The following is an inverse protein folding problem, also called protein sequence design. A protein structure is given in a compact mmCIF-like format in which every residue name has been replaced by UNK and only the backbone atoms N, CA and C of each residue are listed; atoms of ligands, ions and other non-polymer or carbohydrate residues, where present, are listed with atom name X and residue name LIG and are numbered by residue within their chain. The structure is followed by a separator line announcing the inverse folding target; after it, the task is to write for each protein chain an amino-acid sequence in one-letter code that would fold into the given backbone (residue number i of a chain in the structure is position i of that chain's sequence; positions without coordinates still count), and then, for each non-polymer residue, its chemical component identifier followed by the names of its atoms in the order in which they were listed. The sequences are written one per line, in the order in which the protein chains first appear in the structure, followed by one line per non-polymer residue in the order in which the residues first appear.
data_IF_612464656600
#
_entry.id   IF_612464656600
#
_cell.length_a   1.000
_cell.length_b   1.000
_cell.length_c   1.000
_cell.angle_alpha   90.00
_cell.angle_beta   90.00
_cell.angle_gamma   90.00
#
_symmetry.space_group_name_H-M   'P 1'
#
loop_
_entity.id
_entity.type
_entity.pdbx_description
1 polymer ?
#
# COMPACT_ATOMS: atom_id res chain seq x y z
N UNK A 1 11.38 62.71 17.94
CA UNK A 1 10.86 61.16 19.37
C UNK A 1 8.68 60.91 19.48
N UNK A 2 9.19 59.62 18.45
CA UNK A 2 8.16 59.26 18.30
C UNK A 2 8.10 57.58 18.66
N UNK A 3 7.70 57.37 20.12
CA UNK A 3 7.45 56.04 20.53
C UNK A 3 6.11 55.66 19.97
N UNK A 4 6.41 54.61 18.72
CA UNK A 4 5.70 53.42 18.22
C UNK A 4 4.96 52.55 19.61
N UNK A 5 4.07 52.79 19.59
CA UNK A 5 3.02 51.18 20.48
C UNK A 5 3.74 50.27 19.93
N UNK A 6 3.67 49.22 20.59
CA UNK A 6 3.68 47.69 20.28
C UNK A 6 2.51 47.22 20.12
N UNK A 7 1.47 47.13 19.00
CA UNK A 7 0.02 46.64 18.86
C UNK A 7 0.20 45.24 19.67
N UNK A 8 -0.83 45.27 20.72
CA UNK A 8 -1.16 44.33 21.65
C UNK A 8 -1.30 43.02 20.97
N UNK A 9 -0.95 41.67 20.76
CA UNK A 9 -1.49 40.47 20.15
C UNK A 9 -2.57 40.59 21.05
N UNK A 10 -3.42 40.51 20.11
CA UNK A 10 -4.97 39.30 21.14
C UNK A 10 -4.78 38.53 21.56
N UNK A 11 -4.87 38.22 22.75
CA UNK A 11 -4.65 37.50 24.02
C UNK A 11 -5.69 35.96 23.65
N UNK A 12 -6.63 35.69 22.80
CA UNK A 12 -7.88 34.88 22.53
C UNK A 12 -7.43 34.54 21.32
N UNK A 13 -6.06 33.81 20.81
CA UNK A 13 -5.41 32.84 19.57
C UNK A 13 -5.21 31.60 20.61
N UNK A 14 -5.83 30.39 20.34
CA UNK A 14 -5.66 29.62 21.03
C UNK A 14 -4.32 29.29 20.86
N UNK A 15 -3.25 27.94 21.15
CA UNK A 15 -2.13 27.88 20.51
C UNK A 15 -2.74 26.76 19.84
N UNK A 16 -1.83 26.43 18.53
CA UNK A 16 -2.09 25.62 17.63
C UNK A 16 -2.69 24.06 18.06
N UNK A 17 -2.27 23.62 18.92
CA UNK A 17 -2.57 22.36 19.60
C UNK A 17 -3.82 22.08 20.33
N UNK A 18 -4.21 23.45 20.81
CA UNK A 18 -5.37 23.15 21.29
C UNK A 18 -6.71 23.54 20.10
N UNK A 19 -6.30 24.04 19.02
CA UNK A 19 -7.01 24.37 17.63
C UNK A 19 -7.06 22.80 17.56
N UNK A 20 -6.43 21.67 17.31
CA UNK A 20 -6.19 21.16 16.07
C UNK A 20 -7.00 19.64 17.18
N UNK A 21 -6.67 19.79 18.79
CA UNK A 21 -8.10 19.04 19.67
C UNK A 21 -9.37 19.30 19.72
N UNK A 22 -9.73 21.01 19.64
CA UNK A 22 -10.83 21.18 19.34
C UNK A 22 -11.67 20.71 18.31
N UNK A 23 -11.20 20.91 16.61
CA UNK A 23 -11.06 20.65 15.02
C UNK A 23 -11.26 18.54 15.66
N UNK A 24 -10.39 17.97 15.85
CA UNK A 24 -10.56 16.47 16.04
C UNK A 24 -12.13 16.30 17.06
N UNK A 25 -12.03 16.67 17.86
CA UNK A 25 -13.58 16.81 19.23
C UNK A 25 -14.00 17.05 18.46
N UNK A 26 -14.77 18.05 17.44
CA UNK A 26 -15.82 18.69 16.51
C UNK A 26 -16.25 17.81 15.64
N UNK A 27 -15.16 17.18 14.57
CA UNK A 27 -15.00 15.88 13.70
C UNK A 27 -15.79 14.94 14.64
N UNK A 28 -15.44 14.31 15.37
CA UNK A 28 -15.88 13.17 16.14
C UNK A 28 -17.09 12.78 16.78
N UNK A 29 -17.64 14.41 17.04
CA UNK A 29 -18.96 14.96 17.61
C UNK A 29 -19.88 14.92 16.53
N UNK A 30 -19.41 15.21 15.25
CA UNK A 30 -20.04 15.53 13.95
C UNK A 30 -20.72 14.00 13.69
N UNK A 31 -19.73 13.20 13.59
CA UNK A 31 -19.73 11.78 12.88
C UNK A 31 -20.86 10.66 13.91
N UNK A 32 -20.53 11.24 15.51
CA UNK A 32 -21.71 10.79 16.20
C UNK A 32 -23.04 11.08 16.29
N UNK A 33 -22.84 12.72 15.58
CA UNK A 33 -24.69 13.32 15.93
C UNK A 33 -24.52 14.24 17.14
N UNK A 34 -24.06 14.63 17.79
CA UNK A 34 -23.73 15.18 19.15
C UNK A 34 -23.59 16.36 18.57
N UNK A 35 -24.10 17.42 19.65
CA UNK A 35 -24.30 19.06 19.22
C UNK A 35 -23.00 19.16 19.35
N UNK A 36 -22.23 20.32 18.88
CA UNK A 36 -21.02 21.10 18.91
C UNK A 36 -21.00 22.27 19.79
N UNK A 37 -19.93 22.69 20.24
CA UNK A 37 -19.78 23.76 21.45
C UNK A 37 -19.57 25.28 20.53
N UNK A 38 -19.65 26.23 20.63
CA UNK A 38 -19.50 27.11 19.67
C UNK A 38 -17.79 27.24 19.47
N UNK A 39 -16.74 26.78 20.23
CA UNK A 39 -15.52 26.95 19.83
C UNK A 39 -15.42 25.75 18.87
N UNK A 40 -15.79 24.24 18.95
CA UNK A 40 -15.95 23.68 17.97
C UNK A 40 -16.97 23.54 16.92
N UNK A 41 -17.38 24.32 17.12
CA UNK A 41 -18.11 25.32 15.41
C UNK A 41 -17.14 26.27 14.75
N UNK A 42 -16.52 27.20 15.67
CA UNK A 42 -15.23 27.81 15.22
C UNK A 42 -14.36 26.85 14.25
N UNK A 43 -13.66 25.93 14.78
CA UNK A 43 -12.87 25.32 14.65
C UNK A 43 -13.16 24.26 13.44
N UNK A 44 -14.64 23.49 13.56
CA UNK A 44 -15.10 22.85 12.51
C UNK A 44 -14.69 24.10 11.14
N UNK A 45 -15.43 25.45 11.22
CA UNK A 45 -15.82 26.20 10.06
C UNK A 45 -15.09 26.39 9.59
N UNK A 46 -13.90 26.95 10.09
CA UNK A 46 -12.06 27.13 9.93
C UNK A 46 -11.68 26.16 8.61
N UNK A 47 -11.90 25.02 8.88
CA UNK A 47 -11.73 23.97 8.51
C UNK A 47 -12.12 23.48 7.43
N UNK A 48 -13.57 23.43 7.69
CA UNK A 48 -14.34 22.87 6.38
C UNK A 48 -14.34 24.08 5.12
N UNK A 49 -13.82 25.17 5.60
CA UNK A 49 -13.62 26.17 4.28
C UNK A 49 -12.68 25.59 3.09
N UNK A 50 -12.08 24.52 2.93
CA UNK A 50 -11.95 23.51 2.13
C UNK A 50 -13.03 22.67 1.38
N UNK A 51 -13.81 22.57 1.72
CA UNK A 51 -14.85 22.21 0.32
C UNK A 51 -15.31 20.30 0.91
N UNK A 52 -14.43 19.73 2.38
CA UNK A 52 -14.54 18.39 2.58
C UNK A 52 -14.37 18.26 3.79
N UNK A 53 -14.88 17.25 4.67
CA UNK A 53 -14.24 17.46 5.75
C UNK A 53 -13.18 16.82 6.10
N UNK A 54 -11.90 17.49 5.75
CA UNK A 54 -10.81 16.93 6.27
C UNK A 54 -10.37 15.87 7.70
N UNK A 55 -10.61 14.86 7.63
CA UNK A 55 -9.99 14.13 8.74
C UNK A 55 -8.83 14.52 9.48
N UNK A 56 -9.02 15.07 10.83
CA UNK A 56 -8.15 15.42 11.84
C UNK A 56 -6.76 14.50 11.46
N UNK A 57 -5.68 15.62 11.42
CA UNK A 57 -3.82 14.92 11.25
C UNK A 57 -3.66 13.45 12.39
N UNK A 58 -4.16 13.86 13.38
CA UNK A 58 -3.75 13.08 14.67
C UNK A 58 -4.67 11.52 14.33
N UNK A 59 -5.94 11.76 13.91
CA UNK A 59 -6.65 10.40 13.38
C UNK A 59 -6.18 9.86 12.17
N UNK A 60 -6.02 10.95 10.96
CA UNK A 60 -5.44 9.89 9.66
C UNK A 60 -4.36 9.51 9.77
N UNK A 61 -3.02 10.05 10.89
CA UNK A 61 -1.75 9.09 11.26
C UNK A 61 -2.03 8.17 11.90
N UNK A 62 -3.22 7.62 12.51
CA UNK A 62 -3.53 6.44 13.21
C UNK A 62 -4.02 5.61 12.65
N UNK A 63 -5.00 5.99 11.19
CA UNK A 63 -5.29 5.20 10.41
C UNK A 63 -4.24 4.40 9.64
N UNK A 64 -3.40 5.77 8.93
CA UNK A 64 -2.18 4.65 8.49
C UNK A 64 -0.88 4.12 8.85
N UNK A 65 -0.98 4.12 10.46
CA UNK A 65 -0.29 3.34 11.29
C UNK A 65 -0.80 1.94 11.42
N UNK A 66 -1.93 2.12 11.64
CA UNK A 66 -3.05 0.89 11.45
C UNK A 66 -3.07 0.06 10.09
N UNK A 67 -3.10 0.81 9.25
CA UNK A 67 -3.01 -0.27 7.57
C UNK A 67 -1.44 -0.65 7.66
N UNK A 68 -0.53 -0.07 8.00
CA UNK A 68 1.14 -0.63 8.32
C UNK A 68 0.93 -2.17 8.91
N UNK A 69 0.04 -1.67 10.12
CA UNK A 69 0.10 -2.99 10.73
C UNK A 69 -0.58 -4.22 10.94
N UNK A 70 -2.07 -3.88 9.33
CA UNK A 70 -2.42 -4.49 9.16
C UNK A 70 -1.92 -5.58 8.29
N UNK A 71 -1.53 -4.97 6.83
CA UNK A 71 -0.71 -4.80 5.91
C UNK A 71 0.72 -4.27 5.81
N UNK A 72 1.48 -5.17 6.32
CA UNK A 72 2.71 -4.72 5.92
C UNK A 72 3.87 -4.42 4.91
N UNK A 73 3.24 -4.91 4.18
CA UNK A 73 3.73 -5.35 2.94
C UNK A 73 3.90 -3.60 2.03
N UNK A 74 2.87 -2.46 2.31
CA UNK A 74 2.61 -1.35 2.10
C UNK A 74 4.01 -0.64 2.23
N UNK A 75 4.67 -0.91 3.50
CA UNK A 75 5.81 0.05 3.76
C UNK A 75 7.03 -0.42 2.80
N UNK A 76 7.03 -1.47 2.64
CA UNK A 76 7.71 -1.72 1.47
C UNK A 76 7.62 -1.07 -0.05
N UNK A 77 6.18 -1.02 0.20
CA UNK A 77 6.32 -0.07 -1.91
C UNK A 77 6.63 1.52 -1.41
N UNK A 78 6.41 2.21 -2.39
CA UNK A 78 6.76 3.46 -3.07
C UNK A 78 5.40 4.01 -3.21
N UNK A 79 4.83 4.50 -1.59
CA UNK A 79 3.94 5.15 -1.97
C UNK A 79 3.89 6.79 -1.90
N UNK A 80 2.71 7.38 -2.40
CA UNK A 80 3.04 8.82 -2.53
C UNK A 80 1.47 9.08 -2.32
N UNK A 81 1.80 10.71 -1.87
CA UNK A 81 -0.14 11.44 -1.82
C UNK A 81 0.10 12.71 -2.59
N UNK A 82 0.10 12.64 -4.13
CA UNK A 82 0.27 13.72 -4.85
C UNK A 82 -2.10 13.62 -5.20
N UNK A 83 -2.28 14.65 -5.48
CA UNK A 83 -3.75 14.64 -5.71
C UNK A 83 -3.66 14.79 -7.22
N UNK A 84 -4.89 14.02 -7.54
CA UNK A 84 -4.87 14.30 -9.21
C UNK A 84 -4.29 12.96 -9.85
N UNK A 85 -4.44 12.76 -10.90
CA UNK A 85 -3.03 11.97 -11.70
C UNK A 85 -1.86 12.35 -11.71
N UNK A 86 -1.21 11.70 -11.33
CA UNK A 86 0.22 11.13 -11.42
C UNK A 86 1.21 10.44 -11.90
N UNK A 87 2.09 11.26 -12.42
CA UNK A 87 3.19 10.41 -13.81
C UNK A 87 4.33 10.15 -13.09
N UNK A 88 5.00 9.37 -12.83
CA UNK A 88 6.40 8.87 -12.45
C UNK A 88 7.24 8.51 -13.39
N UNK A 89 8.19 9.14 -13.42
CA UNK A 89 9.64 8.87 -14.79
C UNK A 89 9.97 7.65 -14.44
N UNK A 90 9.95 6.54 -14.85
CA UNK A 90 11.42 5.29 -14.84
C UNK A 90 12.21 5.21 -15.72
N UNK A 91 13.28 5.39 -15.33
CA UNK A 91 14.27 4.76 -16.84
C UNK A 91 14.15 3.48 -17.53
N UNK A 92 14.18 3.94 -18.60
CA UNK A 92 13.82 2.65 -19.06
C UNK A 92 15.04 2.30 -19.73
N UNK A 93 15.79 2.14 -21.02
CA UNK A 93 16.87 1.98 -21.42
C UNK A 93 17.86 2.98 -20.74
N UNK A 94 19.01 2.17 -20.62
CA UNK A 94 20.51 2.75 -19.88
C UNK A 94 21.40 2.03 -20.65
N UNK A 95 21.96 2.71 -21.63
CA UNK A 95 23.04 2.27 -22.48
C UNK A 95 24.32 1.98 -21.73
N UNK A 96 25.60 1.30 -21.65
CA UNK A 96 26.64 1.59 -21.06
C UNK A 96 27.73 2.11 -21.01
N UNK A 97 28.26 2.98 -20.63
CA UNK A 97 29.00 4.02 -20.70
C UNK A 97 30.14 3.35 -21.87
N UNK A 98 30.56 3.55 -23.11
CA UNK A 98 31.56 3.19 -23.86
C UNK A 98 32.65 3.88 -23.13
N UNK A 99 34.08 2.85 -23.48
CA UNK A 99 35.57 3.30 -23.80
C UNK A 99 35.60 3.96 -25.05
N UNK A 100 35.80 5.12 -24.48
CA UNK A 100 36.65 6.21 -25.82
C UNK A 100 38.28 5.53 -26.09
N UNK A 101 38.16 5.76 -27.29
CA UNK A 101 39.54 5.40 -27.72
C UNK A 101 39.86 6.66 -28.62
N UNK A 102 41.31 7.18 -28.33
CA UNK A 102 41.56 8.64 -28.76
C UNK A 102 41.35 8.93 -30.34
N UNK A 103 41.01 9.89 -30.72
CA UNK A 103 40.54 10.21 -32.10
C UNK A 103 39.50 9.44 -32.46
N UNK A 104 38.80 8.26 -31.83
CA UNK A 104 37.44 8.18 -32.76
C UNK A 104 36.38 8.78 -32.29
N UNK A 105 35.36 8.71 -33.24
CA UNK A 105 34.29 9.31 -33.57
C UNK A 105 33.09 9.06 -31.96
N UNK A 106 32.60 10.06 -31.17
CA UNK A 106 31.69 9.22 -29.98
C UNK A 106 30.61 8.76 -30.79
N UNK A 107 29.82 7.78 -30.36
CA UNK A 107 28.44 7.55 -30.69
C UNK A 107 27.54 7.45 -29.52
N UNK A 108 26.47 8.51 -30.09
CA UNK A 108 25.56 9.06 -28.68
C UNK A 108 24.35 7.61 -28.55
N UNK A 109 24.80 7.63 -27.15
CA UNK A 109 24.02 6.43 -27.14
C UNK A 109 22.68 6.81 -26.76
N UNK A 110 21.45 6.09 -26.61
CA UNK A 110 20.22 6.24 -26.72
C UNK A 110 19.19 5.93 -25.46
N UNK A 111 19.25 6.41 -24.36
CA UNK A 111 18.38 6.84 -23.48
C UNK A 111 16.83 6.66 -23.57
N UNK A 112 15.92 5.85 -23.08
CA UNK A 112 14.93 6.07 -23.12
C UNK A 112 14.20 6.56 -21.47
N UNK A 113 13.22 7.43 -21.70
CA UNK A 113 12.39 7.08 -20.31
C UNK A 113 11.16 6.52 -20.73
N UNK A 114 10.99 5.97 -19.52
CA UNK A 114 9.43 5.64 -19.42
C UNK A 114 8.52 6.38 -18.57
N UNK A 115 7.37 5.98 -18.28
CA UNK A 115 6.67 6.69 -17.52
C UNK A 115 5.29 5.72 -17.01
N UNK A 116 5.14 5.45 -15.69
CA UNK A 116 4.03 4.89 -14.70
C UNK A 116 2.89 6.10 -15.22
N UNK A 117 1.91 5.96 -15.49
CA UNK A 117 0.24 6.63 -14.86
C UNK A 117 -0.09 6.17 -14.25
N UNK A 118 -0.76 6.95 -12.96
CA UNK A 118 -1.56 6.56 -11.69
C UNK A 118 -2.97 7.50 -11.93
N UNK A 119 -3.88 6.85 -11.98
CA UNK A 119 -5.12 7.72 -12.31
C UNK A 119 -5.91 7.81 -11.16
N UNK A 120 -5.93 6.59 -10.19
CA UNK A 120 -6.69 6.91 -8.89
C UNK A 120 -8.00 5.72 -9.71
N UNK A 121 -8.45 4.61 -8.37
CA UNK A 121 -9.80 3.70 -8.27
C UNK A 121 -10.14 4.17 -7.01
N UNK A 122 -11.19 4.42 -7.03
CA UNK A 122 -12.50 4.53 -5.62
C UNK A 122 -12.02 3.44 -4.85
N UNK A 123 -12.18 3.64 -3.63
CA UNK A 123 -12.11 2.54 -2.56
C UNK A 123 -12.59 2.77 -1.63
N UNK A 124 -14.21 1.81 -1.26
CA UNK A 124 -15.22 2.33 -0.59
C UNK A 124 -15.18 1.06 0.39
N UNK A 125 -15.47 1.73 1.98
CA UNK A 125 -16.15 0.45 2.50
C UNK A 125 -17.09 1.28 3.53
N UNK A 126 -18.31 0.73 3.21
CA UNK A 126 -19.46 1.27 3.89
C UNK A 126 -19.99 0.04 5.46
N UNK A 127 -19.87 0.83 6.86
CA UNK A 127 -19.70 -0.25 7.67
C UNK A 127 -21.32 0.37 8.67
N UNK A 128 -22.02 -0.88 8.73
CA UNK A 128 -23.27 -0.18 9.61
C UNK A 128 -22.99 -0.63 10.98
N UNK A 129 -22.95 1.02 11.39
CA UNK A 129 -23.35 0.80 13.30
C UNK A 129 -24.55 0.92 13.91
N UNK A 130 -25.04 0.06 14.75
CA UNK A 130 -26.00 0.27 15.26
C UNK A 130 -26.19 1.78 16.18
N UNK A 131 -27.19 1.89 16.46
CA UNK A 131 -27.42 3.59 17.15
C UNK A 131 -26.59 3.65 18.38
N UNK A 132 -26.21 2.30 19.13
CA UNK A 132 -25.58 2.53 20.30
C UNK A 132 -24.03 2.73 20.21
N UNK A 133 -23.48 2.80 19.05
CA UNK A 133 -22.27 3.38 18.51
C UNK A 133 -22.13 4.55 19.02
N UNK A 134 -23.13 5.57 18.60
CA UNK A 134 -23.30 6.76 18.85
C UNK A 134 -23.33 7.30 20.63
N UNK A 135 -23.44 6.43 21.26
CA UNK A 135 -23.49 6.47 22.85
C UNK A 135 -21.88 6.44 23.21
N UNK A 136 -21.23 5.96 22.87
CA UNK A 136 -19.44 5.41 23.17
C UNK A 136 -18.96 6.62 23.29
N UNK A 137 -18.30 6.78 24.84
CA UNK A 137 -17.10 8.23 24.30
C UNK A 137 -15.94 8.01 23.43
N UNK A 138 -16.33 9.42 23.36
CA UNK A 138 -15.65 9.99 21.62
C UNK A 138 -13.99 9.10 21.49
N UNK A 139 -13.53 9.18 22.57
CA UNK A 139 -11.94 8.41 22.32
C UNK A 139 -12.39 6.69 21.76
N UNK A 140 -13.09 6.00 22.30
CA UNK A 140 -13.77 4.35 21.94
C UNK A 140 -14.43 4.70 20.14
N UNK A 141 -15.06 5.48 20.42
CA UNK A 141 -15.62 5.81 19.03
C UNK A 141 -14.45 6.04 17.83
N UNK A 142 -13.72 6.37 18.00
CA UNK A 142 -12.49 6.92 17.38
C UNK A 142 -11.77 5.61 16.56
N UNK A 143 -11.11 5.20 17.64
CA UNK A 143 -10.67 3.86 17.93
C UNK A 143 -11.20 2.67 16.99
N UNK A 144 -12.79 2.49 17.29
CA UNK A 144 -13.50 1.52 16.18
C UNK A 144 -13.55 2.16 14.87
N UNK A 145 -14.12 3.13 14.64
CA UNK A 145 -13.76 3.38 13.57
C UNK A 145 -12.26 3.79 12.73
N UNK A 146 -11.53 3.98 13.08
CA UNK A 146 -9.84 4.33 12.78
C UNK A 146 -9.99 2.22 12.47
N UNK A 147 -10.07 1.48 13.45
CA UNK A 147 -9.92 0.15 12.84
C UNK A 147 -10.51 -0.85 12.26
N UNK A 148 -12.04 -0.10 12.14
CA UNK A 148 -12.99 -0.92 11.49
C UNK A 148 -12.69 -0.22 9.73
N UNK A 149 -12.59 0.58 9.25
CA UNK A 149 -12.01 1.26 8.03
C UNK A 149 -10.37 1.01 7.96
N UNK A 150 -9.91 1.12 8.34
CA UNK A 150 -8.53 1.25 8.15
C UNK A 150 -8.44 -0.26 7.86
N UNK A 151 -8.69 -0.81 9.18
CA UNK A 151 -8.56 -2.71 8.32
C UNK A 151 -8.98 -3.06 7.11
N UNK A 152 -9.92 -2.87 6.62
CA UNK A 152 -10.80 -2.94 5.44
C UNK A 152 -9.96 -2.10 4.12
N UNK A 153 -9.75 -1.47 4.12
CA UNK A 153 -8.71 -0.75 2.95
C UNK A 153 -7.52 -0.95 2.67
N UNK A 154 -6.68 -1.43 3.88
CA UNK A 154 -5.35 -1.67 3.80
C UNK A 154 -5.30 -3.14 3.39
N UNK A 155 -6.71 -3.78 4.00
CA UNK A 155 -6.34 -5.65 3.24
C UNK A 155 -7.04 -5.30 1.33
N UNK A 156 -7.89 -4.37 1.55
CA UNK A 156 -8.38 -4.15 0.04
C UNK A 156 -7.08 -3.59 -1.15
N UNK A 157 -5.99 -2.47 -0.80
CA UNK A 157 -5.06 -1.84 -1.26
C UNK A 157 -4.05 -3.23 -1.36
N UNK A 158 -3.52 -4.40 -0.05
CA UNK A 158 -3.00 -5.03 -0.31
C UNK A 158 -3.50 -6.34 -1.06
N UNK A 159 -4.57 -6.38 -1.16
CA UNK A 159 -5.25 -7.90 -2.15
C UNK A 159 -4.68 -7.06 -3.93
N UNK A 160 -4.75 -5.58 -4.34
CA UNK A 160 -5.03 -5.46 -5.19
C UNK A 160 -2.92 -5.45 -5.27
N UNK A 161 -1.89 -4.89 -4.82
CA UNK A 161 -1.22 -4.92 -4.76
C UNK A 161 -0.46 -6.63 -5.16
N UNK A 162 -1.12 -7.36 -4.79
CA UNK A 162 -0.47 -8.77 -4.49
C UNK A 162 -1.55 -9.08 -6.33
N UNK A 163 -2.62 -8.91 -6.26
CA UNK A 163 -3.68 -9.44 -7.75
C UNK A 163 -4.13 -8.68 -8.57
N UNK A 164 -3.69 -7.09 -8.44
CA UNK A 164 -4.21 -6.39 -9.10
C UNK A 164 -3.65 -6.57 -11.04
N UNK A 165 -5.10 -5.99 -11.85
CA UNK A 165 -4.37 -6.46 -13.22
C UNK A 165 -4.57 -5.11 -14.35
N UNK A 166 -4.22 -4.12 -13.34
CA UNK A 166 -4.01 -3.01 -13.87
C UNK A 166 -4.73 -2.57 -14.78
N UNK A 167 -5.75 -3.33 -15.29
CA UNK A 167 -7.21 -3.07 -16.00
C UNK A 167 -8.09 -2.52 -15.12
N UNK A 168 -8.97 -1.45 -15.18
CA UNK A 168 -10.18 -1.17 -14.41
C UNK A 168 -9.86 -1.38 -12.42
N UNK A 169 -8.91 -1.25 -12.25
CA UNK A 169 -8.77 -1.37 -10.62
C UNK A 169 -7.24 -1.32 -10.86
N UNK A 170 -6.51 -0.78 -9.66
CA UNK A 170 -4.68 -1.06 -9.30
C UNK A 170 -4.22 -1.77 -10.09
N UNK A 171 -2.85 -1.80 -10.37
CA UNK A 171 -2.49 -2.66 -11.12
C UNK A 171 -0.94 -3.41 -9.86
N UNK A 172 -0.54 -4.68 -9.46
CA UNK A 172 -0.09 -5.27 -8.84
C UNK A 172 1.16 -6.19 -9.71
N UNK A 173 1.69 -7.02 -8.98
CA UNK A 173 3.10 -7.75 -9.22
C UNK A 173 2.42 -8.56 -10.12
N UNK A 174 1.14 -9.01 -10.01
CA UNK A 174 0.71 -10.06 -10.98
C UNK A 174 0.90 -9.77 -12.44
N UNK A 175 1.56 -8.22 -13.03
CA UNK A 175 1.53 -7.99 -13.83
C UNK A 175 2.79 -7.67 -13.92
N UNK A 176 4.28 -7.68 -13.08
CA UNK A 176 5.31 -7.04 -12.87
C UNK A 176 6.60 -7.92 -13.60
N UNK A 177 5.89 -8.85 -14.74
CA UNK A 177 6.61 -9.87 -15.38
C UNK A 177 7.24 -8.83 -16.60
N UNK A 178 8.44 -9.65 -17.43
CA UNK A 178 9.61 -8.96 -17.95
C UNK A 178 8.35 -9.10 -19.69
N UNK A 179 7.75 -10.25 -19.56
CA UNK A 179 6.84 -10.22 -20.87
C UNK A 179 5.98 -9.01 -21.19
N UNK A 180 5.21 -8.81 -22.84
CA UNK A 180 4.22 -7.81 -22.48
C UNK A 180 3.30 -7.82 -22.05
N UNK A 181 2.96 -6.52 -21.84
CA UNK A 181 1.92 -5.62 -20.61
C UNK A 181 2.16 -6.40 -19.32
N UNK A 182 3.41 -7.07 -19.34
CA UNK A 182 3.88 -7.29 -17.56
C UNK A 182 3.74 -8.35 -17.31
N UNK A 183 3.60 -9.70 -18.34
CA UNK A 183 3.51 -10.89 -18.23
C UNK A 183 4.68 -11.68 -17.49
N UNK A 184 4.60 -12.45 -16.85
CA UNK A 184 5.29 -13.28 -16.55
C UNK A 184 5.75 -14.59 -17.65
N UNK A 185 7.04 -14.89 -17.94
CA UNK A 185 7.13 -16.09 -18.97
C UNK A 185 8.01 -17.34 -18.53
N UNK A 186 7.33 -18.04 -18.62
CA UNK A 186 8.67 -19.71 -18.06
C UNK A 186 9.96 -19.76 -18.79
N UNK A 187 11.32 -19.58 -17.61
CA UNK A 187 11.96 -19.97 -17.82
C UNK A 187 12.95 -18.18 -18.04
N UNK A 188 12.22 -17.45 -17.75
CA UNK A 188 12.49 -16.21 -17.87
C UNK A 188 12.33 -15.33 -16.74
N UNK A 189 11.41 -15.43 -16.23
CA UNK A 189 10.73 -14.69 -14.72
C UNK A 189 9.82 -15.61 -14.25
N UNK A 190 9.54 -16.70 -14.59
CA UNK A 190 8.70 -17.90 -13.74
C UNK A 190 9.65 -19.23 -13.75
N UNK A 191 9.11 -19.80 -12.85
CA UNK A 191 9.25 -21.25 -13.10
C UNK A 191 7.89 -21.84 -12.90
N UNK A 192 7.25 -22.82 -13.80
CA UNK A 192 6.19 -23.73 -13.60
C UNK A 192 6.50 -25.06 -12.93
N UNK A 193 5.84 -25.44 -11.95
CA UNK A 193 5.88 -26.43 -11.44
C UNK A 193 4.57 -27.27 -12.02
N UNK A 194 5.00 -28.63 -12.31
CA UNK A 194 3.88 -29.43 -12.46
C UNK A 194 2.87 -30.16 -11.71
N UNK A 195 1.27 -29.96 -12.01
CA UNK A 195 0.32 -29.95 -10.84
C UNK A 195 0.91 -31.18 -9.95
N UNK A 196 0.78 -32.61 -10.23
CA UNK A 196 1.51 -32.85 -9.27
C UNK A 196 2.69 -33.69 -9.15
N UNK A 197 3.56 -32.41 -9.34
CA UNK A 197 4.78 -32.68 -8.70
C UNK A 197 5.00 -31.96 -7.47
N UNK A 198 6.31 -32.62 -7.00
CA UNK A 198 7.19 -31.36 -5.42
C UNK A 198 7.75 -30.37 -6.00
N UNK A 199 7.50 -29.28 -5.27
CA UNK A 199 8.66 -28.78 -5.38
C UNK A 199 9.98 -28.76 -5.05
N UNK A 200 11.32 -28.68 -5.66
CA UNK A 200 12.43 -29.08 -5.53
C UNK A 200 13.34 -27.90 -4.87
N UNK A 201 14.30 -28.21 -4.52
CA UNK A 201 15.60 -27.80 -4.06
C UNK A 201 15.90 -26.37 -5.57
N UNK A 202 16.05 -27.47 -6.42
CA UNK A 202 16.72 -27.28 -7.44
C UNK A 202 15.51 -25.93 -8.40
N UNK A 203 14.22 -26.18 -8.14
CA UNK A 203 12.99 -24.66 -8.78
C UNK A 203 13.65 -23.66 -7.67
N UNK A 204 14.23 -23.59 -6.95
CA UNK A 204 14.21 -22.57 -5.43
C UNK A 204 15.55 -21.83 -6.26
N UNK A 205 16.43 -22.48 -6.40
CA UNK A 205 17.75 -21.87 -6.75
C UNK A 205 17.49 -21.11 -8.25
N UNK A 206 16.67 -22.14 -8.93
CA UNK A 206 16.50 -21.56 -10.19
C UNK A 206 16.11 -20.27 -10.41
N UNK A 207 14.75 -20.45 -9.73
CA UNK A 207 13.70 -18.85 -9.73
C UNK A 207 14.64 -17.77 -8.91
N UNK A 208 15.27 -17.76 -7.99
CA UNK A 208 16.00 -16.73 -7.33
C UNK A 208 17.12 -16.60 -8.37
N UNK A 209 17.72 -17.52 -8.91
CA UNK A 209 18.85 -17.06 -10.35
C UNK A 209 18.02 -16.36 -11.53
N UNK A 210 17.28 -16.11 -11.57
CA UNK A 210 15.92 -15.48 -12.66
C UNK A 210 15.69 -13.92 -12.07
N UNK A 211 15.71 -13.77 -10.76
CA UNK A 211 15.80 -12.42 -10.28
C UNK A 211 16.86 -11.84 -10.96
N UNK A 212 17.02 -10.07 -11.38
CA UNK A 212 17.43 -9.09 -11.53
C UNK A 212 18.45 -8.27 -10.61
N UNK A 213 20.10 -8.75 -10.89
CA UNK A 213 21.23 -8.17 -10.37
C UNK A 213 20.64 -6.92 -9.66
N UNK A 214 20.79 -6.72 -8.54
CA UNK A 214 20.62 -5.50 -7.46
C UNK A 214 19.49 -5.78 -6.94
N UNK A 215 18.37 -6.73 -6.83
CA UNK A 215 17.16 -6.90 -6.51
C UNK A 215 17.04 -7.44 -5.45
N UNK A 216 18.21 -7.84 -5.24
CA UNK A 216 18.20 -9.20 -4.14
C UNK A 216 18.22 -8.82 -2.65
N UNK A 217 18.44 -7.73 -2.72
CA UNK A 217 18.88 -6.93 -1.51
C UNK A 217 17.89 -6.52 -0.61
N UNK A 218 16.84 -6.44 -1.17
CA UNK A 218 15.58 -5.84 -0.16
C UNK A 218 14.38 -7.08 -1.09
N UNK A 219 14.81 -7.99 -1.78
CA UNK A 219 13.36 -9.10 -2.09
C UNK A 219 13.06 -9.61 -1.18
N UNK A 220 11.68 -9.83 -1.20
CA UNK A 220 10.42 -10.95 0.01
C UNK A 220 10.22 -11.37 -0.99
N UNK A 221 9.62 -12.65 -0.10
CA UNK A 221 9.29 -14.00 -0.77
C UNK A 221 7.50 -13.84 -0.45
N UNK A 222 6.83 -13.41 -1.01
CA UNK A 222 5.38 -13.33 -1.10
C UNK A 222 4.44 -14.51 -1.40
N UNK A 223 3.71 -15.61 -0.70
CA UNK A 223 3.20 -16.75 -0.93
C UNK A 223 2.11 -16.36 0.52
N UNK A 224 1.44 -17.61 0.23
CA UNK A 224 0.09 -17.83 1.05
C UNK A 224 0.44 -18.85 1.79
N UNK A 225 0.40 -18.86 3.77
CA UNK A 225 0.88 -19.80 4.27
C UNK A 225 0.13 -21.52 3.95
N UNK A 226 -0.48 -21.88 3.20
CA UNK A 226 -0.80 -22.96 2.88
C UNK A 226 -0.13 -23.09 1.85
N UNK A 227 0.39 -22.68 1.02
CA UNK A 227 1.23 -22.73 0.11
C UNK A 227 2.98 -22.66 0.77
N UNK A 228 3.11 -22.15 1.81
CA UNK A 228 4.58 -22.28 2.38
C UNK A 228 4.77 -23.99 2.79
N UNK A 229 3.41 -24.35 4.23
CA UNK A 229 3.52 -25.53 4.78
C UNK A 229 3.25 -26.47 3.65
N UNK A 230 2.71 -26.69 2.60
CA UNK A 230 2.42 -27.76 1.52
C UNK A 230 3.76 -28.00 0.90
N UNK A 231 4.25 -26.67 -0.02
CA UNK A 231 5.09 -26.93 -0.74
C UNK A 231 6.75 -26.49 0.00
N UNK A 232 6.90 -25.70 0.54
CA UNK A 232 8.19 -25.17 0.67
C UNK A 232 8.92 -26.08 2.10
N UNK A 233 8.08 -25.86 3.11
CA UNK A 233 8.36 -26.82 4.90
C UNK A 233 8.95 -27.44 4.59
N UNK A 234 8.26 -28.64 3.30
CA UNK A 234 8.89 -29.89 3.19
C UNK A 234 10.25 -30.00 2.82
N UNK A 235 10.68 -28.60 2.20
CA UNK A 235 12.22 -28.97 1.99
C UNK A 235 12.95 -28.72 2.90
N UNK A 236 13.17 -28.25 4.19
CA UNK A 236 13.44 -27.79 4.92
C UNK A 236 14.05 -29.19 5.96
N UNK A 237 13.78 -29.87 5.15
CA UNK A 237 14.13 -31.48 6.24
C UNK A 237 14.93 -32.08 5.57
N UNK A 238 14.75 -31.75 3.59
CA UNK A 238 15.40 -32.86 2.84
C UNK A 238 16.00 -31.98 1.93
N UNK A 239 16.74 -30.65 2.28
CA UNK A 239 17.73 -29.94 1.38
C UNK A 239 19.18 -30.22 2.05
N UNK A 240 20.09 -30.21 0.69
CA UNK A 240 21.10 -30.22 1.86
C UNK A 240 21.84 -28.98 1.88
N UNK A 241 21.59 -27.80 1.39
CA UNK A 241 21.66 -26.70 1.15
C UNK A 241 21.63 -25.31 2.21
N UNK A 242 20.62 -25.57 3.18
CA UNK A 242 19.40 -25.22 3.96
C UNK A 242 18.91 -24.10 3.25
N UNK A 243 18.49 -23.95 2.25
CA UNK A 243 17.54 -23.30 1.43
C UNK A 243 16.48 -22.47 1.98
N UNK A 244 16.17 -22.81 3.42
CA UNK A 244 14.79 -22.52 4.17
C UNK A 244 15.62 -21.93 5.56
N UNK A 245 15.61 -21.25 6.28
CA UNK A 245 15.99 -21.37 7.65
C UNK A 245 14.70 -20.57 8.51
N UNK A 246 15.07 -20.83 10.19
CA UNK A 246 13.88 -20.11 10.61
C UNK A 246 14.99 -19.39 11.58
N UNK A 247 14.75 -17.97 11.86
CA UNK A 247 15.53 -17.04 12.50
C UNK A 247 14.87 -16.11 12.94
N UNK A 248 14.74 -15.29 14.30
CA UNK A 248 14.07 -14.32 15.06
C UNK A 248 12.66 -14.28 15.13
N UNK A 249 12.04 -15.76 14.55
CA UNK A 249 10.58 -16.19 14.63
C UNK A 249 9.94 -16.02 13.33
N UNK A 250 11.25 -15.36 12.24
CA UNK A 250 10.30 -15.36 10.80
C UNK A 250 11.10 -16.59 9.56
N UNK A 251 10.54 -17.08 8.54
CA UNK A 251 11.33 -17.89 7.93
C UNK A 251 11.74 -17.13 6.44
N UNK A 252 13.30 -17.76 6.63
CA UNK A 252 13.94 -16.97 5.53
C UNK A 252 14.19 -18.15 4.19
N UNK A 253 13.95 -17.56 2.80
CA UNK A 253 14.15 -18.42 1.73
C UNK A 253 15.76 -18.11 1.09
N UNK A 254 16.55 -18.60 0.92
CA UNK A 254 17.88 -17.75 0.21
C UNK A 254 18.27 -16.52 0.68
N UNK A 255 18.02 -16.75 2.11
CA UNK A 255 18.27 -15.33 2.85
C UNK A 255 17.21 -13.99 2.52
N UNK A 256 16.49 -14.68 1.58
CA UNK A 256 15.04 -13.36 1.95
C UNK A 256 14.02 -13.45 3.07
N UNK A 257 13.33 -12.99 3.54
CA UNK A 257 12.09 -12.72 4.40
C UNK A 257 11.05 -13.53 3.77
N UNK A 258 10.36 -14.14 4.33
CA UNK A 258 8.99 -14.41 4.25
C UNK A 258 7.70 -13.81 4.77
N UNK A 259 6.91 -13.38 3.72
CA UNK A 259 5.83 -12.68 3.67
C UNK A 259 4.79 -13.83 3.56
N UNK A 260 3.90 -13.55 4.89
CA UNK A 260 2.54 -14.39 4.41
C UNK A 260 1.22 -13.80 4.14
N UNK A 261 0.82 -13.80 2.67
CA UNK A 261 -0.55 -13.45 2.88
C UNK A 261 -1.30 -13.78 2.10
N UNK A 262 -2.88 -13.76 2.63
CA UNK A 262 -4.32 -14.35 2.15
C UNK A 262 -4.43 -14.13 0.82
N UNK A 263 -3.63 -12.70 0.18
CA UNK A 263 -4.35 -12.68 -1.17
C UNK A 263 -3.65 -13.32 -2.16
N UNK A 264 -3.18 -14.15 -1.71
CA UNK A 264 -2.10 -14.79 -3.33
C UNK A 264 -3.38 -16.47 -3.36
N UNK A 265 -3.47 -16.81 -4.26
CA UNK A 265 -3.62 -18.34 -4.26
C UNK A 265 -2.88 -19.41 -4.05
N UNK A 266 -3.53 -20.61 -3.45
CA UNK A 266 -2.34 -21.61 -3.39
C UNK A 266 -1.57 -22.52 -4.11
N UNK A 267 -0.19 -22.64 -4.41
CA UNK A 267 0.92 -22.49 -5.12
C UNK A 267 0.87 -21.85 -5.66
N UNK A 268 1.30 -20.36 -5.68
CA UNK A 268 1.40 -19.34 -6.44
C UNK A 268 2.44 -18.60 -5.43
N UNK A 269 3.60 -18.03 -5.42
CA UNK A 269 4.95 -17.41 -4.72
C UNK A 269 5.56 -16.22 -5.50
N UNK A 270 5.41 -15.25 -5.15
CA UNK A 270 6.49 -14.44 -5.67
C UNK A 270 7.36 -13.89 -4.77
N UNK A 271 8.75 -13.63 -5.44
CA UNK A 271 10.09 -13.29 -4.84
C UNK A 271 10.24 -11.83 -5.49
N UNK A 272 10.74 -10.94 -5.07
CA UNK A 272 10.85 -9.45 -5.58
C UNK A 272 11.13 -8.48 -4.67
N UNK A 273 11.89 -7.60 -4.99
CA UNK A 273 11.94 -5.64 -4.50
C UNK A 273 10.42 -5.08 -4.92
N UNK A 274 9.92 -4.82 -3.41
CA UNK A 274 8.11 -4.30 -3.44
C UNK A 274 8.34 -2.38 -3.76
N UNK A 275 9.84 -2.16 -3.51
CA UNK A 275 10.13 -0.76 -3.78
C UNK A 275 9.82 -0.43 -5.17
N UNK A 276 9.89 -1.36 -5.98
CA UNK A 276 9.73 -1.17 -7.99
C UNK A 276 7.72 -1.26 -7.60
N UNK A 277 6.84 -1.17 -6.63
CA UNK A 277 5.63 -1.00 -7.31
C UNK A 277 5.48 0.48 -6.19
N UNK A 278 5.08 0.94 -7.21
CA UNK A 278 4.67 2.58 -7.13
C UNK A 278 3.36 2.77 -7.14
N UNK A 279 2.45 3.19 -5.96
CA UNK A 279 1.39 3.34 -5.39
C UNK A 279 1.08 4.97 -5.19
N UNK A 280 0.00 5.67 -5.58
CA UNK A 280 -0.45 7.14 -5.23
C UNK A 280 -2.11 6.86 -4.46
N UNK A 281 -2.17 7.73 -3.16
CA UNK A 281 -3.01 8.15 -3.10
C UNK A 281 -3.58 9.74 -3.37
N UNK A 282 -4.33 9.68 -4.70
CA UNK A 282 -5.02 10.63 -5.37
C UNK A 282 -5.57 11.26 -4.30
N UNK A 283 -7.02 10.94 -3.19
CA UNK A 283 -7.46 11.16 -1.98
C UNK A 283 -7.22 10.20 -0.91
N UNK A 284 -7.16 11.00 0.22
CA UNK A 284 -6.49 10.27 1.07
C UNK A 284 -7.80 9.89 1.92
N UNK A 285 -7.83 9.04 3.02
CA UNK A 285 -9.03 8.34 3.66
C UNK A 285 -9.95 9.38 3.56
N UNK A 286 -11.60 9.37 3.81
CA UNK A 286 -12.63 10.31 4.07
C UNK A 286 -13.24 9.25 4.43
N UNK A 287 -13.93 9.85 6.17
CA UNK A 287 -15.06 8.91 6.72
C UNK A 287 -16.23 10.22 6.50
N UNK A 288 -17.31 9.79 6.00
CA UNK A 288 -18.70 10.29 5.56
C UNK A 288 -20.04 9.84 6.66
N UNK A 289 -20.67 10.00 7.14
CA UNK A 289 -21.37 9.52 8.51
C UNK A 289 -23.06 9.83 7.21
N UNK A 290 -24.03 8.91 7.24
CA UNK A 290 -24.95 9.16 6.73
C UNK A 290 -26.30 8.58 7.87
N UNK A 291 -26.96 8.95 8.01
CA UNK A 291 -28.35 8.73 9.30
C UNK A 291 -29.39 8.11 8.24
N UNK A 292 -29.48 8.19 6.98
CA UNK A 292 -30.63 8.38 6.17
C UNK A 292 -30.72 6.74 5.68
N UNK A 293 -29.58 6.40 5.30
CA UNK A 293 -29.41 5.04 4.57
C UNK A 293 -29.86 3.88 5.59
N UNK A 294 -29.67 4.10 6.50
CA UNK A 294 -30.31 3.50 7.91
C UNK A 294 -31.19 3.17 8.66
N UNK A 295 -32.23 3.81 7.73
CA UNK A 295 -33.38 4.23 8.84
C UNK A 295 -34.37 3.13 8.90
N UNK A 296 -34.67 2.24 7.98
CA UNK A 296 -34.77 1.07 8.21
C UNK A 296 -34.57 0.21 9.35
N UNK A 297 -33.13 -0.14 9.12
CA UNK A 297 -32.69 -1.06 10.65
C UNK A 297 -31.96 -0.39 11.78
N UNK A 298 -32.59 0.81 11.88
CA UNK A 298 -32.34 1.55 13.11
C UNK A 298 -30.82 1.26 13.49
N UNK A 299 -29.96 2.03 12.03
CA UNK A 299 -28.69 2.00 11.91
C UNK A 299 -28.06 3.30 11.80
N UNK A 300 -26.74 3.51 11.62
CA UNK A 300 -26.14 4.77 11.32
C UNK A 300 -25.04 4.37 10.13
N UNK A 301 -24.99 4.77 9.30
CA UNK A 301 -24.07 4.22 7.89
C UNK A 301 -22.85 5.16 7.85
N UNK A 302 -21.49 4.36 7.85
CA UNK A 302 -20.36 5.19 8.05
C UNK A 302 -19.74 4.98 6.74
N UNK A 303 -19.34 5.63 5.86
CA UNK A 303 -18.55 5.24 5.03
C UNK A 303 -17.43 5.44 4.32
N UNK A 304 -16.14 5.33 4.85
CA UNK A 304 -14.41 5.03 4.21
C UNK A 304 -14.24 5.04 3.22
N UNK A 305 -13.83 6.05 2.35
CA UNK A 305 -13.44 6.43 1.19
C UNK A 305 -12.11 6.53 0.81
N UNK A 306 -11.15 6.26 -0.34
CA UNK A 306 -9.81 6.55 -0.61
C UNK A 306 -10.33 6.66 -1.94
N UNK A 307 -9.21 7.38 -2.69
CA UNK A 307 -8.91 7.08 -3.92
C UNK A 307 -7.53 6.88 -3.85
N UNK A 308 -7.21 5.67 -4.91
CA UNK A 308 -5.85 4.46 -4.75
C UNK A 308 -5.57 4.06 -6.13
N UNK A 309 -4.39 4.58 -6.32
CA UNK A 309 -3.58 3.34 -7.40
C UNK A 309 -2.36 3.27 -7.44
N UNK A 310 -1.52 1.81 -8.35
CA UNK A 310 -0.79 1.48 -8.22
C UNK A 310 -0.41 0.65 -9.13
N UNK A 311 0.94 0.40 -8.97
CA UNK A 311 1.59 -0.06 -10.72
C UNK A 311 3.27 -0.24 -10.40
N UNK A 312 3.38 -1.97 -10.73
CA UNK A 312 4.36 -2.35 -11.02
C UNK A 312 5.53 -1.90 -11.99
N UNK A 313 6.57 -1.34 -11.59
CA UNK A 313 7.88 -1.06 -12.64
C UNK A 313 7.77 -2.10 -13.06
N UNK A 314 7.40 -2.60 -14.50
CA UNK A 314 7.28 -3.60 -15.81
C UNK A 314 8.64 -3.87 -16.40
N UNK A 315 9.03 -4.87 -16.71
CA UNK A 315 10.77 -5.10 -17.65
C UNK A 315 11.50 -5.36 -17.22
N UNK A 316 11.75 -5.14 -15.72
CA UNK A 316 13.09 -4.90 -15.11
C UNK A 316 13.65 -5.85 -14.45
N UNK A 317 12.66 -7.04 -14.08
CA UNK A 317 13.36 -8.17 -13.46
C UNK A 317 13.50 -7.90 -11.87
N UNK A 318 13.07 -7.12 -11.38
CA UNK A 318 12.42 -6.96 -10.23
C UNK A 318 11.51 -7.98 -9.31
N UNK A 319 10.67 -8.88 -9.97
CA UNK A 319 9.87 -9.58 -9.48
C UNK A 319 9.90 -11.27 -10.38
N UNK A 320 9.90 -12.33 -9.88
CA UNK A 320 10.17 -13.58 -10.45
C UNK A 320 8.84 -14.29 -9.27
N UNK A 321 8.07 -15.54 -10.50
CA UNK A 321 6.78 -15.78 -10.15
C UNK A 321 7.41 -17.56 -10.19
N UNK A 322 6.84 -18.04 -8.99
CA UNK A 322 6.20 -19.66 -9.01
C UNK A 322 5.33 -20.04 -8.56
N UNK A 323 4.86 -20.47 -9.83
CA UNK A 323 3.41 -21.29 -10.41
C UNK A 323 3.20 -22.67 -10.07
N UNK A 324 2.48 -23.04 -10.11
CA UNK A 324 2.09 -24.40 -9.71
C UNK A 324 1.10 -24.90 -11.07
N UNK A 325 0.75 -25.65 -12.14
CA UNK A 325 0.43 -25.97 -13.11
C UNK A 325 -1.06 -25.53 -12.82
N UNK A 326 -2.15 -25.32 -13.36
CA UNK A 326 -3.63 -25.49 -13.20
C UNK A 326 -3.61 -27.04 -13.01
N UNK A 327 -4.72 -27.41 -12.87
CA UNK A 327 -5.58 -28.38 -12.78
C UNK A 327 -6.02 -28.71 -14.56
#
# INVERSE_FOLDING_TARGET
AGLSNPVARSANQPAPESTEKLYRSAWLKTLQGKPLTDDEKRAYSTAANSGLPIIPETTANQIIKKMYEVAPILQRCKIFHVPGNFKFAIEGTNDEAALHTENAAITAATDSLGSVSLTGYEIVKLVKASRACSEMALSAFESYIVEVIAEAVARRIEKYIFTGTGTNQPGGVKTAGKGASGAYTDGTDQITVGKTASLTEENVIALYGLLGDGYERNAVWCMNKATFFSDFFPLMNKSKNNVIEFANGKYYIMGAEVYFTGSLAAHEAYLGDFSYIIGNYSQDITVVRSEHSGLATNSIDYLGACVFDSKPVAGFGAFVHLAKAAA
#
